data_IF_009667023190
#
_entry.id   IF_009667023190
#
_cell.length_a   1.000
_cell.length_b   1.000
_cell.length_c   1.000
_cell.angle_alpha   90.00
_cell.angle_beta   90.00
_cell.angle_gamma   90.00
#
_symmetry.space_group_name_H-M   'P 1'
#
loop_
_entity.id
_entity.type
_entity.pdbx_description
1 polymer ?
#
# COMPACT_ATOMS: atom_id res chain seq x y z
N UNK A 1 -68.82 4.75 -38.19
CA UNK A 1 -67.68 4.09 -37.55
C UNK A 1 -66.32 4.00 -38.07
N UNK A 2 -65.65 4.68 -37.77
CA UNK A 2 -64.25 4.91 -38.70
C UNK A 2 -62.79 5.32 -37.49
N UNK A 3 -62.50 4.42 -36.92
CA UNK A 3 -61.42 4.37 -35.75
C UNK A 3 -59.74 5.08 -36.53
N UNK A 4 -59.48 6.59 -36.77
CA UNK A 4 -58.47 7.38 -37.25
C UNK A 4 -58.04 8.37 -36.55
N UNK A 5 -57.43 7.82 -34.91
CA UNK A 5 -56.28 8.48 -34.47
C UNK A 5 -55.51 8.19 -33.31
N UNK A 6 -54.90 6.86 -33.60
CA UNK A 6 -54.43 6.20 -32.41
C UNK A 6 -53.16 5.63 -32.99
N UNK A 7 -52.21 5.87 -33.77
CA UNK A 7 -50.82 5.98 -34.41
C UNK A 7 -49.83 7.64 -34.23
N UNK A 8 -49.49 7.47 -33.15
CA UNK A 8 -48.62 9.12 -32.81
C UNK A 8 -47.92 8.49 -31.36
N UNK A 9 -47.99 7.16 -30.88
CA UNK A 9 -47.58 6.78 -29.36
C UNK A 9 -46.93 5.39 -29.85
N UNK A 10 -45.62 5.09 -30.62
CA UNK A 10 -44.08 4.96 -29.51
C UNK A 10 -42.90 5.33 -29.98
N UNK A 11 -42.72 6.17 -31.16
CA UNK A 11 -41.34 6.27 -31.58
C UNK A 11 -40.11 7.16 -30.75
N UNK A 12 -40.38 7.83 -29.61
CA UNK A 12 -39.68 8.30 -28.60
C UNK A 12 -39.15 7.78 -27.36
N UNK A 13 -40.11 6.53 -27.31
CA UNK A 13 -39.70 5.86 -25.79
C UNK A 13 -38.46 4.69 -26.13
N UNK A 14 -37.74 4.86 -27.51
CA UNK A 14 -36.46 3.99 -27.73
C UNK A 14 -35.06 4.59 -27.52
N UNK A 15 -34.78 5.66 -27.19
CA UNK A 15 -33.66 6.30 -27.10
C UNK A 15 -33.30 6.38 -25.61
N UNK A 16 -33.81 6.15 -24.45
CA UNK A 16 -33.18 6.55 -23.64
C UNK A 16 -32.83 5.14 -22.71
N UNK A 17 -32.47 3.66 -23.93
CA UNK A 17 -31.88 2.35 -22.90
C UNK A 17 -30.07 2.44 -23.50
N UNK A 18 -29.41 3.21 -23.54
CA UNK A 18 -28.04 3.72 -23.43
C UNK A 18 -27.64 2.66 -22.55
N UNK A 19 -27.54 1.22 -22.46
CA UNK A 19 -26.72 0.54 -21.75
C UNK A 19 -25.32 0.94 -21.68
N UNK A 20 -25.04 1.53 -20.80
CA UNK A 20 -23.73 1.88 -20.16
C UNK A 20 -23.11 1.05 -19.48
N UNK A 21 -22.52 0.25 -20.31
CA UNK A 21 -21.87 -1.16 -19.66
C UNK A 21 -20.66 -0.38 -18.88
N UNK A 22 -20.53 -0.64 -17.59
CA UNK A 22 -19.23 -0.60 -16.65
C UNK A 22 -18.11 -1.24 -17.19
N UNK A 23 -17.06 -1.18 -17.84
CA UNK A 23 -16.00 -1.71 -18.19
C UNK A 23 -15.22 -2.41 -17.06
N UNK A 24 -15.17 -3.39 -16.39
CA UNK A 24 -14.37 -3.73 -15.20
C UNK A 24 -12.89 -2.76 -15.92
N UNK A 25 -12.20 -1.93 -15.04
CA UNK A 25 -11.27 -1.31 -14.50
C UNK A 25 -10.42 -2.59 -13.98
N UNK A 26 -9.69 -3.32 -15.29
CA UNK A 26 -8.71 -4.75 -14.60
C UNK A 26 -7.08 -4.03 -14.11
N UNK A 27 -7.28 -3.84 -12.98
CA UNK A 27 -5.88 -3.08 -12.73
C UNK A 27 -4.72 -4.52 -12.51
N UNK A 28 -4.33 -4.81 -13.07
CA UNK A 28 -3.33 -6.03 -12.39
C UNK A 28 -1.91 -5.84 -11.99
N UNK A 29 -2.28 -4.92 -10.83
CA UNK A 29 -0.62 -5.24 -10.14
C UNK A 29 0.06 -6.86 -10.22
N UNK A 30 1.07 -6.27 -11.02
CA UNK A 30 2.10 -7.68 -10.95
C UNK A 30 3.03 -7.22 -9.91
N UNK A 31 3.27 -7.93 -8.65
CA UNK A 31 3.84 -8.27 -7.72
C UNK A 31 5.38 -8.59 -8.39
N UNK A 32 6.02 -7.80 -9.01
CA UNK A 32 7.62 -7.80 -8.98
C UNK A 32 8.25 -8.08 -8.72
N UNK A 33 9.97 -7.43 -8.72
CA UNK A 33 11.06 -7.59 -7.48
C UNK A 33 11.06 -6.73 -6.65
N UNK A 34 11.48 -7.14 -5.19
CA UNK A 34 11.11 -5.74 -4.28
C UNK A 34 11.80 -4.72 -4.36
N UNK A 35 10.56 -3.49 -4.02
CA UNK A 35 11.26 -2.13 -4.00
C UNK A 35 12.56 -1.78 -3.80
N UNK A 36 13.59 -1.54 -4.37
CA UNK A 36 14.91 -0.63 -3.65
C UNK A 36 14.71 0.70 -2.94
N UNK A 37 14.17 0.45 -1.72
CA UNK A 37 14.02 1.63 -1.16
C UNK A 37 15.43 2.19 0.24
N UNK A 38 16.02 3.02 0.31
CA UNK A 38 16.57 2.99 1.63
C UNK A 38 16.48 2.68 2.94
N UNK A 39 15.36 2.81 3.27
CA UNK A 39 14.98 2.53 4.63
C UNK A 39 13.99 1.06 5.18
N UNK A 40 14.00 0.71 3.78
CA UNK A 40 12.48 -0.34 3.40
C UNK A 40 11.36 0.39 2.17
N UNK A 41 10.00 -0.30 2.29
CA UNK A 41 9.08 -0.13 1.77
C UNK A 41 7.96 -0.29 2.47
N UNK A 42 6.52 0.14 2.23
CA UNK A 42 5.33 0.24 3.25
C UNK A 42 4.75 -1.46 3.03
N UNK A 43 4.38 -1.76 4.12
CA UNK A 43 3.93 -3.33 3.48
C UNK A 43 2.24 -3.66 3.08
N UNK A 44 2.10 -2.65 2.62
CA UNK A 44 0.83 -2.37 1.74
C UNK A 44 1.16 -1.81 0.19
N UNK A 45 -0.05 -1.92 -0.40
CA UNK A 45 0.30 -1.96 -2.07
C UNK A 45 0.16 -0.19 -2.00
N UNK A 46 0.77 0.62 -3.28
CA UNK A 46 1.71 0.49 -4.13
C UNK A 46 3.62 -0.16 -3.71
N UNK A 47 3.42 -0.15 -2.36
CA UNK A 47 4.96 -0.64 -2.01
C UNK A 47 5.83 0.41 -2.34
N UNK A 48 5.28 2.08 -1.66
CA UNK A 48 6.04 3.13 -1.53
C UNK A 48 7.23 2.78 -0.89
N UNK A 49 8.82 3.73 -0.93
CA UNK A 49 9.67 3.51 0.04
C UNK A 49 9.18 4.18 1.30
N UNK A 50 9.60 3.78 2.43
CA UNK A 50 9.27 4.15 3.69
C UNK A 50 10.56 5.40 4.49
N UNK A 51 9.77 6.40 4.78
CA UNK A 51 10.94 6.77 5.82
C UNK A 51 11.91 6.49 6.60
N UNK A 52 12.83 7.35 6.86
CA UNK A 52 13.70 6.58 8.43
C UNK A 52 12.18 7.00 9.78
N UNK A 53 12.35 5.80 10.26
CA UNK A 53 12.21 5.74 11.64
C UNK A 53 10.61 4.94 11.44
N UNK A 54 9.83 4.92 10.28
CA UNK A 54 8.76 3.86 10.16
C UNK A 54 8.80 2.07 10.72
N UNK A 55 9.70 1.71 10.46
CA UNK A 55 10.01 0.28 10.63
C UNK A 55 10.96 0.09 11.95
N UNK A 56 11.11 -0.64 12.77
CA UNK A 56 11.79 -0.85 14.26
C UNK A 56 12.85 -1.42 13.92
N UNK A 57 13.79 -1.46 14.74
CA UNK A 57 15.54 -2.42 14.44
C UNK A 57 14.83 -3.75 14.04
N UNK A 58 13.99 -4.28 14.39
CA UNK A 58 13.92 -5.57 14.03
C UNK A 58 13.42 -6.14 12.59
N UNK A 59 12.90 -4.73 12.05
CA UNK A 59 13.11 -5.37 10.44
C UNK A 59 13.98 -5.40 9.37
N UNK A 60 15.41 -4.98 10.67
CA UNK A 60 16.41 -4.78 9.98
C UNK A 60 17.61 -5.68 10.54
N UNK A 61 18.48 -6.71 9.45
CA UNK A 61 19.37 -7.76 9.96
C UNK A 61 21.26 -6.61 9.29
N UNK A 62 21.96 -6.47 10.35
CA UNK A 62 23.46 -5.55 10.04
C UNK A 62 22.89 -4.54 9.37
N UNK A 63 21.57 -3.64 9.89
CA UNK A 63 21.12 -2.47 8.64
C UNK A 63 20.47 -2.64 7.62
N UNK A 64 20.78 -4.03 7.21
CA UNK A 64 19.74 -3.82 6.05
C UNK A 64 18.18 -4.26 6.65
N UNK A 65 17.40 -3.86 5.21
CA UNK A 65 15.94 -4.12 5.35
C UNK A 65 16.00 -6.12 5.24
N UNK A 66 15.06 -6.26 5.76
CA UNK A 66 14.96 -7.86 5.45
C UNK A 66 13.36 -8.16 4.14
N UNK A 67 12.92 -6.89 4.21
CA UNK A 67 11.42 -7.15 3.90
C UNK A 67 10.25 -6.92 4.16
N UNK A 68 9.30 -6.61 3.77
CA UNK A 68 7.95 -6.69 4.18
C UNK A 68 6.40 -7.39 3.22
N UNK A 69 5.76 -7.70 3.26
CA UNK A 69 4.27 -8.34 2.82
C UNK A 69 5.08 -9.07 1.91
N UNK A 70 4.71 -9.44 -0.21
CA UNK A 70 5.05 -10.74 -0.32
C UNK A 70 6.50 -10.86 -0.78
N UNK A 71 7.67 -9.95 -0.38
CA UNK A 71 8.70 -10.08 -0.40
C UNK A 71 9.54 -10.64 1.20
N UNK A 72 9.04 -10.50 2.03
CA UNK A 72 9.07 -11.09 3.52
C UNK A 72 9.27 -12.79 3.32
N UNK A 73 10.13 -13.14 3.90
CA UNK A 73 10.92 -14.55 3.64
C UNK A 73 11.31 -14.82 5.00
N UNK A 74 10.95 -14.28 6.00
CA UNK A 74 11.03 -14.90 7.70
C UNK A 74 10.61 -15.57 8.17
N UNK A 75 10.37 -15.70 9.58
CA UNK A 75 9.88 -16.73 10.45
C UNK A 75 8.44 -16.35 10.39
N UNK A 76 7.72 -17.10 10.58
CA UNK A 76 6.18 -17.03 10.04
C UNK A 76 5.40 -16.25 11.51
N UNK A 77 6.35 -16.44 13.02
CA UNK A 77 5.80 -15.76 14.16
C UNK A 77 6.66 -14.20 14.05
N UNK A 78 7.22 -13.55 13.14
CA UNK A 78 7.68 -12.85 13.46
C UNK A 78 6.99 -11.25 13.43
N UNK A 79 7.08 -10.60 14.35
CA UNK A 79 6.36 -9.47 14.59
C UNK A 79 7.10 -8.42 14.60
N UNK A 80 7.38 -7.25 14.08
CA UNK A 80 8.19 -5.86 14.46
C UNK A 80 7.68 -4.82 14.33
N UNK A 81 8.34 -4.00 14.99
CA UNK A 81 7.52 -2.28 15.35
C UNK A 81 7.40 -1.73 14.15
N UNK A 82 6.30 -1.05 14.18
CA UNK A 82 6.02 -0.01 12.90
C UNK A 82 5.98 1.90 14.02
N UNK A 83 6.27 2.50 13.48
CA UNK A 83 5.99 3.85 13.67
C UNK A 83 4.41 4.40 12.66
N UNK A 84 3.76 4.62 12.99
CA UNK A 84 2.40 4.72 12.39
C UNK A 84 2.70 6.39 12.27
N UNK A 85 3.16 7.55 12.69
CA UNK A 85 3.50 9.09 12.60
C UNK A 85 4.25 8.95 11.02
N UNK A 86 4.91 8.01 10.58
CA UNK A 86 5.47 7.80 9.31
C UNK A 86 4.51 7.39 8.17
N UNK A 87 3.19 6.99 9.00
CA UNK A 87 2.26 5.89 7.25
C UNK A 87 1.45 7.29 6.77
N UNK A 88 1.55 7.48 5.59
CA UNK A 88 0.85 8.43 4.79
C UNK A 88 -0.92 8.44 4.47
N UNK A 89 -1.26 7.27 5.04
CA UNK A 89 -2.68 6.41 5.59
C UNK A 89 -3.18 7.21 6.94
N UNK A 90 -1.99 7.73 7.87
CA UNK A 90 -2.27 8.12 9.07
C UNK A 90 -1.53 9.36 9.52
N UNK A 91 -1.85 10.32 8.42
CA UNK A 91 -1.55 11.57 8.10
C UNK A 91 -0.24 11.78 8.15
N UNK A 92 0.83 11.13 7.63
CA UNK A 92 1.83 11.53 7.21
C UNK A 92 2.17 12.01 5.61
N UNK A 93 2.96 13.53 6.18
CA UNK A 93 2.78 14.30 4.87
C UNK A 93 4.29 14.83 4.76
N UNK A 94 5.44 14.28 5.23
CA UNK A 94 6.82 14.89 5.07
C UNK A 94 7.17 14.19 3.88
N UNK A 95 8.56 14.25 3.90
CA UNK A 95 9.87 13.79 3.07
C UNK A 95 9.45 12.25 2.61
N UNK A 96 9.32 11.74 1.11
CA UNK A 96 9.48 10.53 1.18
C UNK A 96 10.89 9.85 0.24
N UNK A 97 11.56 8.65 0.46
CA UNK A 97 13.00 8.54 0.11
C UNK A 97 12.29 8.28 -1.49
N UNK A 98 13.06 8.39 -2.56
CA UNK A 98 13.34 7.55 -3.46
C UNK A 98 13.57 6.51 -3.79
N UNK A 99 13.24 5.48 -4.90
CA UNK A 99 13.45 4.26 -4.88
C UNK A 99 14.96 4.50 -6.07
N UNK A 100 16.11 3.63 -5.05
CA UNK A 100 17.59 3.25 -5.65
C UNK A 100 18.02 4.47 -4.55
N UNK A 101 17.61 5.33 -3.69
CA UNK A 101 18.90 5.84 -2.84
C UNK A 101 19.09 4.98 -1.87
N UNK A 102 20.34 5.42 -1.54
CA UNK A 102 20.98 4.30 -0.01
C UNK A 102 20.79 5.05 1.16
N UNK A 103 20.80 3.84 1.96
CA UNK A 103 20.46 4.34 3.43
C UNK A 103 21.91 5.35 4.03
N UNK A 104 21.39 6.39 4.69
CA UNK A 104 22.09 7.23 5.62
C UNK A 104 22.81 6.24 7.00
N UNK A 105 24.07 6.05 6.50
CA UNK A 105 24.58 4.93 7.70
C UNK A 105 24.67 5.57 9.41
N UNK A 106 25.11 6.63 8.98
CA UNK A 106 24.84 7.30 10.19
C UNK A 106 23.28 7.29 11.06
N UNK A 107 22.31 7.52 10.79
CA UNK A 107 20.77 7.20 11.12
C UNK A 107 20.75 5.78 11.16
N UNK A 108 21.50 5.05 10.31
CA UNK A 108 21.34 3.66 10.96
C UNK A 108 21.80 3.09 12.20
N UNK A 109 23.35 3.72 12.21
CA UNK A 109 23.88 3.31 13.22
C UNK A 109 23.26 3.59 14.69
N UNK A 110 21.95 4.65 15.21
CA UNK A 110 21.72 5.05 15.91
C UNK A 110 20.15 4.73 15.71
N UNK A 111 19.47 3.72 14.92
CA UNK A 111 18.27 3.98 14.47
C UNK A 111 17.40 3.03 15.64
N UNK A 112 17.79 1.94 16.47
CA UNK A 112 17.20 1.46 17.15
C UNK A 112 17.20 2.29 19.08
N UNK A 113 18.00 3.29 19.04
CA UNK A 113 17.56 4.31 20.41
C UNK A 113 17.01 5.44 19.68
N UNK A 114 16.84 5.46 18.36
CA UNK A 114 16.07 6.42 18.11
C UNK A 114 14.61 6.55 17.63
N UNK A 115 13.91 5.32 17.84
CA UNK A 115 12.83 4.68 17.23
C UNK A 115 11.60 4.85 18.28
N UNK A 116 10.12 5.35 18.21
CA UNK A 116 9.45 5.56 18.84
C UNK A 116 8.12 5.01 18.73
N UNK A 117 8.52 3.94 17.62
CA UNK A 117 6.75 2.93 16.71
C UNK A 117 6.32 2.37 18.46
N UNK A 118 5.07 1.98 18.17
CA UNK A 118 4.55 1.65 19.19
C UNK A 118 3.08 0.50 18.82
N UNK A 119 2.83 0.40 17.46
CA UNK A 119 2.41 -0.67 16.75
C UNK A 119 2.97 -1.75 16.27
N UNK A 120 3.39 -3.04 16.15
CA UNK A 120 3.68 -4.19 15.41
C UNK A 120 2.47 -5.01 14.14
N UNK A 121 3.79 -5.16 13.25
CA UNK A 121 2.90 -5.82 11.83
C UNK A 121 3.76 -7.33 11.55
N UNK A 122 2.75 -7.88 11.16
CA UNK A 122 3.62 -9.72 10.72
C UNK A 122 4.31 -8.86 9.09
N UNK A 123 5.03 -10.23 8.97
CA UNK A 123 5.89 -10.24 7.58
C UNK A 123 5.12 -9.72 6.78
N UNK A 124 3.94 -9.98 6.79
CA UNK A 124 2.64 -9.76 5.84
C UNK A 124 2.21 -8.52 5.99
N UNK A 125 2.28 -7.70 6.63
CA UNK A 125 1.37 -6.71 7.07
C UNK A 125 0.91 -6.82 7.92
N UNK A 126 -0.12 -7.81 8.51
CA UNK A 126 -1.19 -7.51 9.30
C UNK A 126 -0.29 -7.22 10.65
N UNK A 127 -1.49 -6.01 11.02
CA UNK A 127 -1.82 -5.97 12.67
C UNK A 127 -1.90 -6.92 13.37
N UNK A 128 -1.03 -7.10 14.58
CA UNK A 128 -1.38 -8.13 16.12
C UNK A 128 0.19 -7.91 16.62
N UNK A 129 0.00 -7.79 18.11
CA UNK A 129 0.57 -8.12 18.90
C UNK A 129 1.31 -9.32 19.34
N UNK A 130 2.62 -9.20 19.41
CA UNK A 130 3.65 -10.40 19.94
C UNK A 130 2.88 -11.29 21.17
N UNK A 131 2.67 -12.67 20.66
CA UNK A 131 2.60 -13.14 22.24
C UNK A 131 3.14 -13.61 23.33
#
# INVERSE_FOLDING_TARGET
MRTWKLFAVPVLAAAFFSNTSPAPAQISVNIGVAPVCPYGYYDFAPYNCAPYGYYGPEWFTGGVFIGAGPWFHGHHDFYGHVDNHFDPNHGYHGAFPNRGEHADAHLMQHHAENFHGGDFRDGRGHEGRPR
#
